data_IF_390316403179
#
_entry.id   IF_390316403179
#
_cell.length_a   1.000
_cell.length_b   1.000
_cell.length_c   1.000
_cell.angle_alpha   90.00
_cell.angle_beta   90.00
_cell.angle_gamma   90.00
#
_symmetry.space_group_name_H-M   'P 1'
#
loop_
_entity.id
_entity.type
_entity.pdbx_description
1 polymer ?
#
# COMPACT_ATOMS: atom_id res chain seq x y z
N UNK A 1 9.55 -7.04 1.72
CA UNK A 1 8.31 -6.56 0.96
C UNK A 1 8.23 -5.07 1.04
N UNK A 2 7.92 -4.54 -0.16
CA UNK A 2 7.16 -3.16 -0.74
C UNK A 2 5.88 -3.06 -1.04
N UNK A 3 5.47 -1.70 -0.58
CA UNK A 3 3.87 -2.00 -1.22
C UNK A 3 3.83 -1.93 -2.32
N UNK A 4 4.48 -2.01 -3.52
CA UNK A 4 4.43 -1.97 -5.17
C UNK A 4 4.25 -3.25 -5.46
N UNK A 5 5.01 -3.97 -4.39
CA UNK A 5 5.00 -5.85 -4.72
C UNK A 5 3.52 -6.33 -4.23
N UNK A 6 3.01 -5.99 -3.10
CA UNK A 6 1.82 -6.60 -2.60
C UNK A 6 0.53 -6.09 -3.80
N UNK A 7 0.85 -4.79 -4.29
CA UNK A 7 -0.16 -4.29 -5.19
C UNK A 7 -0.10 -4.92 -6.28
N UNK A 8 0.90 -5.79 -6.60
CA UNK A 8 0.99 -6.58 -8.08
C UNK A 8 0.83 -7.48 -8.31
N UNK A 9 1.32 -8.43 -6.74
CA UNK A 9 0.80 -9.76 -6.80
C UNK A 9 0.85 -9.99 -5.22
N UNK A 10 -0.31 -9.72 -4.71
CA UNK A 10 -0.73 -10.30 -3.56
C UNK A 10 -0.56 -11.62 -2.96
N UNK A 11 -1.10 -12.24 -3.70
CA UNK A 11 -1.05 -14.12 -3.48
C UNK A 11 0.45 -14.31 -3.26
N UNK A 12 1.03 -13.72 -3.95
CA UNK A 12 3.15 -13.73 -3.52
C UNK A 12 3.83 -13.43 -2.87
N UNK A 13 3.03 -12.27 -2.09
CA UNK A 13 3.64 -11.50 -0.88
C UNK A 13 3.01 -12.27 0.18
N UNK A 14 1.92 -12.32 0.61
CA UNK A 14 1.02 -13.39 1.50
C UNK A 14 1.70 -14.82 1.57
N UNK A 15 2.22 -15.14 0.45
CA UNK A 15 2.59 -16.78 0.93
C UNK A 15 4.67 -16.35 1.72
N UNK A 16 5.24 -15.49 1.38
CA UNK A 16 6.32 -14.84 2.08
C UNK A 16 6.17 -14.46 3.39
N UNK A 17 4.69 -13.78 3.68
CA UNK A 17 4.33 -13.80 4.94
C UNK A 17 4.39 -15.21 5.58
N UNK A 18 3.16 -15.98 5.43
CA UNK A 18 3.38 -17.22 5.49
C UNK A 18 4.02 -18.16 5.65
N UNK A 19 5.14 -17.96 4.96
CA UNK A 19 6.59 -18.83 5.18
C UNK A 19 7.19 -17.87 6.46
N UNK A 20 7.43 -16.70 6.77
CA UNK A 20 8.18 -16.01 6.91
C UNK A 20 7.59 -16.40 8.77
N UNK A 21 6.12 -16.74 8.90
CA UNK A 21 5.46 -17.20 10.12
C UNK A 21 5.32 -18.52 10.80
N UNK A 22 5.89 -19.35 9.41
CA UNK A 22 6.16 -20.69 9.92
C UNK A 22 4.90 -21.08 9.43
N UNK A 23 3.59 -20.84 8.64
CA UNK A 23 2.30 -21.30 8.52
C UNK A 23 2.47 -22.36 7.00
N UNK A 24 1.71 -22.96 7.03
CA UNK A 24 1.18 -23.95 5.85
C UNK A 24 -0.22 -23.36 5.85
N UNK A 25 -1.06 -22.30 4.75
CA UNK A 25 -2.14 -22.65 5.03
C UNK A 25 -2.91 -23.05 3.17
N UNK A 26 -3.67 -23.75 3.30
CA UNK A 26 -4.59 -23.92 2.10
C UNK A 26 -4.22 -22.94 0.53
N UNK A 27 -3.97 -23.32 -0.17
CA UNK A 27 -4.70 -22.53 -1.30
C UNK A 27 -5.69 -21.56 -1.59
N UNK A 28 -7.12 -22.19 -0.56
CA UNK A 28 -8.89 -21.62 -0.87
C UNK A 28 -8.45 -20.81 0.79
N UNK A 29 -7.55 -21.02 1.59
CA UNK A 29 -7.20 -19.89 2.64
C UNK A 29 -6.85 -18.82 2.27
N UNK A 30 -5.53 -19.32 1.21
CA UNK A 30 -5.01 -18.15 0.62
C UNK A 30 -5.49 -16.85 0.12
N UNK A 31 -6.44 -17.72 -1.36
CA UNK A 31 -7.12 -17.14 -1.57
C UNK A 31 -8.88 -16.00 -0.99
N UNK A 32 -8.88 -16.59 0.18
CA UNK A 32 -9.70 -16.08 1.10
C UNK A 32 -9.19 -14.87 1.91
N UNK A 33 -7.84 -15.30 1.86
CA UNK A 33 -6.98 -13.57 2.77
C UNK A 33 -7.06 -12.59 1.63
N UNK A 34 -6.39 -13.01 0.47
CA UNK A 34 -6.13 -12.12 -0.61
C UNK A 34 -7.54 -11.50 -0.78
N UNK A 35 -8.53 -12.21 -1.20
CA UNK A 35 -9.86 -11.40 -1.03
C UNK A 35 -10.02 -10.40 -0.13
N UNK A 36 -10.14 -10.68 1.08
CA UNK A 36 -9.84 -9.59 2.42
C UNK A 36 -9.53 -8.52 2.48
N UNK A 37 -8.10 -8.90 2.13
CA UNK A 37 -7.23 -7.72 2.29
C UNK A 37 -7.13 -6.83 0.66
N UNK A 38 -7.88 -7.20 0.09
CA UNK A 38 -8.07 -6.40 -0.69
C UNK A 38 -9.13 -5.03 -0.68
N UNK A 39 -8.28 -4.06 -1.39
CA UNK A 39 -8.45 -2.71 -0.90
C UNK A 39 -9.99 -2.49 -1.00
N UNK A 40 -10.71 -3.18 -2.06
CA UNK A 40 -12.29 -2.62 -1.76
C UNK A 40 -12.88 -2.96 -0.89
N UNK A 41 -12.87 -4.27 -0.72
CA UNK A 41 -13.25 -5.07 0.41
C UNK A 41 -12.67 -4.09 1.96
N UNK A 42 -11.78 -4.05 2.09
CA UNK A 42 -10.91 -3.16 3.43
C UNK A 42 -11.73 -1.47 3.15
N UNK A 43 -11.86 -1.33 2.19
CA UNK A 43 -12.50 0.15 2.16
C UNK A 43 -14.15 0.39 2.76
N UNK A 44 -14.50 -1.11 2.42
CA UNK A 44 -16.02 -1.29 2.57
C UNK A 44 -16.45 -1.78 4.29
N UNK A 45 -15.26 -2.36 4.64
CA UNK A 45 -15.30 -2.76 6.20
C UNK A 45 -14.89 -1.99 7.28
N UNK A 46 -16.16 -1.47 8.03
CA UNK A 46 -15.56 -0.68 9.32
C UNK A 46 -14.46 -1.12 10.49
N UNK A 47 -14.52 -2.43 10.33
CA UNK A 47 -12.81 -2.95 11.23
C UNK A 47 -11.90 -2.41 10.69
N UNK A 48 -11.55 -1.91 9.44
CA UNK A 48 -10.20 -1.71 8.53
C UNK A 48 -10.45 -0.28 8.43
N UNK A 49 -11.61 0.31 8.02
CA UNK A 49 -11.77 1.53 7.10
C UNK A 49 -11.60 2.96 8.03
N UNK A 50 -11.54 2.55 9.45
CA UNK A 50 -11.78 3.24 10.33
C UNK A 50 -12.66 4.26 10.25
N UNK A 51 -13.72 4.27 10.27
CA UNK A 51 -15.01 5.07 10.00
C UNK A 51 -15.73 4.95 11.52
N UNK A 52 -15.37 3.89 12.52
CA UNK A 52 -15.81 4.24 14.25
C UNK A 52 -14.78 5.20 14.51
N UNK A 53 -14.03 6.11 14.13
CA UNK A 53 -13.28 6.51 14.61
C UNK A 53 -13.37 8.06 15.09
N UNK A 54 -14.09 9.06 15.50
CA UNK A 54 -14.48 9.90 16.09
C UNK A 54 -14.00 10.78 14.85
N UNK A 55 -14.93 11.82 14.30
CA UNK A 55 -14.33 12.74 13.44
C UNK A 55 -13.36 13.74 13.51
N UNK A 56 -13.53 14.18 14.96
CA UNK A 56 -12.63 15.20 15.41
C UNK A 56 -11.00 14.79 15.52
N UNK A 57 -11.25 13.38 15.62
CA UNK A 57 -9.84 13.06 15.48
C UNK A 57 -9.17 12.49 13.78
N UNK A 58 -10.39 11.95 12.98
CA UNK A 58 -10.34 11.51 11.73
C UNK A 58 -11.03 12.38 10.54
N UNK A 59 -11.53 13.43 10.67
CA UNK A 59 -12.66 13.71 9.87
C UNK A 59 -12.06 13.06 8.22
N UNK A 60 -12.98 12.23 7.75
CA UNK A 60 -12.84 11.38 6.72
C UNK A 60 -14.11 12.00 5.65
N UNK A 61 -14.84 12.86 5.56
CA UNK A 61 -15.12 13.93 4.68
C UNK A 61 -14.37 14.85 4.03
N UNK A 62 -13.51 15.21 4.70
CA UNK A 62 -12.13 15.81 4.07
C UNK A 62 -11.58 15.02 2.87
N UNK A 63 -11.31 13.97 3.43
CA UNK A 63 -10.43 12.72 2.56
C UNK A 63 -10.66 11.38 3.59
N UNK A 64 -10.91 10.51 2.91
CA UNK A 64 -11.52 9.36 3.92
C UNK A 64 -9.82 8.31 3.68
N UNK A 65 -9.95 7.29 5.03
CA UNK A 65 -8.53 7.27 4.78
C UNK A 65 -7.85 6.00 3.82
N UNK A 66 -9.20 5.08 3.50
CA UNK A 66 -8.83 4.19 2.81
C UNK A 66 -9.28 5.01 1.07
N UNK A 67 -8.35 5.92 1.06
CA UNK A 67 -8.48 6.71 0.12
C UNK A 67 -8.60 6.53 -1.43
N UNK A 68 -7.37 5.75 -2.26
CA UNK A 68 -7.10 5.28 -3.41
C UNK A 68 -6.50 3.88 -3.19
N UNK A 69 -5.98 4.03 -2.38
CA UNK A 69 -4.91 2.38 -2.73
C UNK A 69 -4.33 1.81 -3.53
N UNK A 70 -3.62 3.15 -4.67
CA UNK A 70 -2.76 3.34 -6.03
C UNK A 70 -1.32 2.72 -5.73
N UNK A 71 -0.51 2.38 -6.67
CA UNK A 71 0.86 3.11 -6.61
C UNK A 71 0.37 4.53 -8.28
N UNK A 72 1.36 4.86 -8.13
CA UNK A 72 1.51 6.14 -8.85
C UNK A 72 1.06 7.41 -9.03
N UNK A 73 -0.44 7.28 -7.89
CA UNK A 73 -0.92 8.34 -7.66
C UNK A 73 -0.39 9.62 -7.37
N UNK A 74 1.00 9.67 -6.58
CA UNK A 74 1.41 11.00 -6.74
C UNK A 74 1.32 11.59 -8.00
N UNK A 75 2.00 11.11 -9.21
CA UNK A 75 1.58 11.30 -10.72
C UNK A 75 0.57 13.02 -10.71
N UNK A 76 -0.51 12.24 -10.37
CA UNK A 76 -1.87 13.32 -10.07
C UNK A 76 -1.50 14.79 -9.52
N UNK A 77 -0.45 14.72 -8.50
CA UNK A 77 -0.38 15.91 -7.98
C UNK A 77 0.96 16.59 -7.98
N UNK A 78 1.95 15.87 -8.38
CA UNK A 78 3.18 16.69 -8.20
C UNK A 78 3.53 17.20 -9.80
N UNK A 79 3.52 18.28 -9.82
CA UNK A 79 4.28 19.11 -10.91
C UNK A 79 5.71 18.65 -11.58
N UNK A 80 6.05 19.18 -12.61
CA UNK A 80 7.21 18.43 -13.27
C UNK A 80 8.65 19.18 -12.40
N UNK A 81 8.37 20.06 -12.28
CA UNK A 81 9.32 20.44 -11.26
C UNK A 81 9.36 20.64 -9.95
N UNK A 82 8.39 20.27 -9.31
CA UNK A 82 8.67 19.43 -8.12
C UNK A 82 9.06 17.86 -7.48
N UNK A 83 8.35 17.07 -9.03
CA UNK A 83 9.10 15.79 -9.66
C UNK A 83 11.09 15.91 -9.50
N UNK A 84 11.30 16.77 -10.80
CA UNK A 84 12.51 17.14 -10.61
C UNK A 84 13.22 17.60 -9.61
N UNK A 85 13.05 18.48 -8.61
CA UNK A 85 13.17 18.81 -7.16
C UNK A 85 13.57 17.80 -6.30
N UNK A 86 12.47 17.28 -6.17
CA UNK A 86 12.07 15.51 -5.76
C UNK A 86 13.53 14.34 -5.65
N UNK A 87 13.61 14.46 -7.19
CA UNK A 87 14.37 13.05 -7.63
C UNK A 87 15.78 13.31 -6.95
N UNK A 88 16.66 14.65 -7.28
CA UNK A 88 16.95 15.34 -7.06
C UNK A 88 18.21 14.81 -5.60
N UNK A 89 17.17 15.48 -4.65
CA UNK A 89 16.92 15.05 -3.23
C UNK A 89 17.04 13.42 -2.88
N UNK A 90 16.53 12.74 -3.56
CA UNK A 90 15.99 11.92 -2.86
C UNK A 90 17.24 11.05 -3.30
N UNK A 91 17.97 10.83 -4.40
CA UNK A 91 18.98 10.57 -4.92
C UNK A 91 20.33 10.68 -3.97
N UNK A 92 20.68 11.67 -3.75
CA UNK A 92 21.60 12.35 -3.07
C UNK A 92 21.18 11.26 -1.06
N UNK A 93 20.28 11.76 -0.44
CA UNK A 93 19.49 10.70 0.17
C UNK A 93 19.32 9.12 0.34
N UNK A 94 19.10 8.58 -0.56
CA UNK A 94 19.58 7.02 -0.78
C UNK A 94 20.37 6.65 -1.35
N UNK A 95 21.71 7.67 -1.48
CA UNK A 95 23.01 7.37 -1.83
C UNK A 95 23.62 6.40 -0.93
N UNK A 96 24.05 4.96 -1.68
CA UNK A 96 24.73 4.33 -0.64
C UNK A 96 23.38 3.05 -0.02
N UNK A 97 22.12 3.04 -0.24
CA UNK A 97 21.08 1.96 -0.14
C UNK A 97 21.85 0.91 -0.98
N UNK A 98 21.03 -0.27 -0.64
CA UNK A 98 20.40 -1.75 -1.74
C UNK A 98 19.25 -0.89 -2.18
N UNK A 99 18.56 -0.43 -1.22
CA UNK A 99 16.59 0.07 -1.53
C UNK A 99 16.28 0.55 -2.68
N UNK A 100 15.84 -0.58 -3.73
CA UNK A 100 14.93 -0.39 -4.86
C UNK A 100 13.37 0.16 -4.80
N UNK A 101 13.07 1.27 -4.47
CA UNK A 101 11.47 1.62 -4.56
C UNK A 101 10.88 1.75 -6.06
N UNK A 102 9.60 1.21 -6.52
CA UNK A 102 9.39 1.06 -7.64
C UNK A 102 8.07 2.29 -7.37
N UNK A 103 7.58 3.15 -8.22
CA UNK A 103 7.17 4.41 -8.63
C UNK A 103 5.69 4.10 -9.12
N UNK A 104 5.71 2.91 -10.12
CA UNK A 104 4.38 2.42 -10.67
C UNK A 104 4.46 0.83 -10.68
N UNK A 105 3.38 0.26 -10.90
CA UNK A 105 3.43 -0.60 -11.28
C UNK A 105 2.93 -1.57 -12.57
#
# INVERSE_FOLDING_TARGET
>A
MFYEDMKEDPKREIRKVMKFLGKNLSEEVLDTICHHTNFKVMKENPMANYSTVPNILLDQNLSPFMRKGEVADWMNYFTESQNKMFNMEYEKRMKGTDLKFRTNI
#
